data_IF_369795624282
#
_entry.id   IF_369795624282
#
_cell.length_a   1.000
_cell.length_b   1.000
_cell.length_c   1.000
_cell.angle_alpha   90.00
_cell.angle_beta   90.00
_cell.angle_gamma   90.00
#
_symmetry.space_group_name_H-M   'P 1'
#
loop_
_entity.id
_entity.type
_entity.pdbx_description
1 polymer ?
#
# COMPACT_ATOMS: atom_id res chain seq x y z
N UNK A 1 27.31 -9.61 15.78
CA UNK A 1 26.72 -10.36 15.08
C UNK A 1 26.17 -10.90 13.35
N UNK A 2 25.14 -9.42 13.10
CA UNK A 2 25.51 -9.52 11.55
C UNK A 2 26.02 -9.77 10.60
N UNK A 3 27.58 -9.27 11.30
CA UNK A 3 28.92 -9.42 9.94
C UNK A 3 28.88 -11.04 10.26
N UNK A 4 28.77 -11.48 11.32
CA UNK A 4 28.97 -12.70 11.13
C UNK A 4 27.99 -14.00 10.27
N UNK A 5 26.92 -13.28 10.58
CA UNK A 5 26.06 -13.82 9.52
C UNK A 5 26.10 -13.50 8.63
N UNK A 6 26.24 -12.24 7.63
CA UNK A 6 26.97 -11.99 6.84
C UNK A 6 28.02 -12.85 6.29
N UNK A 7 29.29 -13.40 6.90
CA UNK A 7 30.12 -14.20 6.26
C UNK A 7 29.63 -15.87 6.32
N UNK A 8 28.99 -16.02 6.93
CA UNK A 8 28.16 -17.52 6.78
C UNK A 8 26.91 -17.35 5.40
N UNK A 9 26.44 -16.29 5.51
CA UNK A 9 25.47 -16.32 3.96
C UNK A 9 27.00 -16.44 2.84
N UNK A 10 27.69 -15.39 2.62
CA UNK A 10 28.68 -15.76 1.73
C UNK A 10 29.37 -16.96 1.82
N UNK A 11 29.93 -17.80 2.47
CA UNK A 11 30.64 -18.90 2.20
C UNK A 11 29.42 -19.96 1.59
N UNK A 12 27.66 -19.93 1.91
CA UNK A 12 26.72 -20.33 1.33
C UNK A 12 26.47 -20.61 0.13
N UNK A 13 26.42 -19.21 -0.22
CA UNK A 13 26.62 -18.56 -1.11
C UNK A 13 27.46 -18.70 -2.07
N UNK A 14 28.71 -18.75 -1.89
CA UNK A 14 30.18 -19.40 -2.69
C UNK A 14 30.07 -20.88 -3.34
N UNK A 15 29.50 -21.94 -2.01
CA UNK A 15 29.15 -23.24 -2.81
C UNK A 15 28.29 -23.54 -3.21
N UNK A 16 26.71 -21.87 -3.20
CA UNK A 16 26.13 -22.31 -4.55
C UNK A 16 26.53 -21.61 -5.88
N UNK A 17 27.65 -21.76 -5.98
CA UNK A 17 28.21 -20.96 -6.99
C UNK A 17 27.76 -19.49 -7.35
N UNK A 18 26.65 -18.66 -6.87
CA UNK A 18 26.61 -17.50 -6.61
C UNK A 18 27.22 -16.55 -5.81
N UNK A 19 27.60 -15.03 -6.30
CA UNK A 19 27.80 -14.30 -6.00
C UNK A 19 26.77 -13.23 -5.54
N UNK A 20 27.35 -12.89 -4.00
CA UNK A 20 26.42 -11.74 -3.73
C UNK A 20 26.46 -10.17 -4.40
N UNK A 21 25.63 -9.73 -4.67
CA UNK A 21 25.56 -8.09 -5.75
C UNK A 21 26.47 -7.31 -4.11
N UNK A 22 27.84 -6.34 -4.91
CA UNK A 22 28.65 -5.63 -3.67
C UNK A 22 27.87 -4.57 -3.14
N UNK A 23 26.78 -3.82 -4.14
CA UNK A 23 26.49 -2.41 -4.08
C UNK A 23 24.89 -3.15 -3.16
N UNK A 24 24.48 -3.81 -3.34
CA UNK A 24 22.98 -4.14 -2.99
C UNK A 24 23.11 -4.61 -1.78
N UNK A 25 23.83 -5.58 -1.20
CA UNK A 25 24.37 -6.36 0.00
C UNK A 25 25.02 -5.55 1.13
N UNK A 26 24.25 -5.01 2.31
CA UNK A 26 24.69 -4.44 2.88
C UNK A 26 24.02 -4.73 4.57
N UNK A 27 24.73 -4.18 5.47
CA UNK A 27 23.97 -4.84 6.50
C UNK A 27 23.68 -3.18 7.18
N UNK A 28 21.97 -3.26 7.34
CA UNK A 28 21.28 -2.20 7.71
C UNK A 28 21.07 -1.80 9.95
N UNK A 29 21.40 -1.11 10.16
CA UNK A 29 20.88 -0.60 11.70
C UNK A 29 19.37 -0.27 11.32
N UNK A 30 18.53 -1.58 12.22
CA UNK A 30 16.77 -1.22 12.15
C UNK A 30 16.41 0.44 12.97
N UNK A 31 17.30 0.45 13.90
CA UNK A 31 17.19 1.73 14.84
C UNK A 31 17.54 3.19 14.04
N UNK A 32 18.73 2.95 13.16
CA UNK A 32 18.98 4.26 12.55
C UNK A 32 18.02 4.58 11.42
N UNK A 33 18.28 3.09 10.25
CA UNK A 33 17.61 3.97 8.96
C UNK A 33 16.53 2.13 8.80
N UNK A 34 15.65 2.46 8.36
CA UNK A 34 14.73 1.82 7.97
C UNK A 34 15.43 0.99 6.30
N UNK A 35 14.80 0.02 6.36
CA UNK A 35 15.03 -0.67 4.77
C UNK A 35 13.41 -1.19 4.19
N UNK A 36 13.61 -1.55 3.35
CA UNK A 36 12.67 -1.79 2.12
C UNK A 36 12.72 -3.44 1.87
N UNK A 37 12.04 -4.35 1.94
CA UNK A 37 11.45 -5.29 1.26
C UNK A 37 10.79 -6.28 0.85
N UNK A 38 10.67 -7.02 0.08
CA UNK A 38 9.31 -7.27 -0.25
C UNK A 38 8.14 -6.43 -0.72
N UNK A 39 8.46 -4.80 -0.72
CA UNK A 39 7.67 -4.16 -0.83
C UNK A 39 7.01 -3.79 0.79
N UNK A 40 7.39 -3.87 1.81
CA UNK A 40 7.48 -3.38 3.23
C UNK A 40 8.53 -2.75 3.62
N UNK A 41 8.14 -1.88 4.10
CA UNK A 41 9.20 -0.93 4.96
C UNK A 41 9.37 -1.96 6.36
N UNK A 42 10.60 -2.00 6.66
CA UNK A 42 10.93 -2.10 8.13
C UNK A 42 11.53 -1.51 8.86
N UNK A 43 10.97 -1.17 9.88
CA UNK A 43 12.12 0.33 10.90
C UNK A 43 11.88 -0.20 12.34
N UNK A 44 12.53 0.36 13.64
CA UNK A 44 12.38 -0.22 14.66
C UNK A 44 12.08 1.74 15.30
N UNK A 45 11.02 1.92 15.78
CA UNK A 45 10.65 3.28 16.04
C UNK A 45 10.19 3.03 17.70
N UNK A 46 10.38 3.92 18.75
CA UNK A 46 9.72 4.26 19.99
C UNK A 46 8.07 4.27 20.33
N UNK A 47 7.59 3.18 20.58
CA UNK A 47 6.42 2.81 20.51
C UNK A 47 5.77 4.17 21.92
N UNK A 48 5.10 5.20 21.26
CA UNK A 48 4.45 6.22 22.26
C UNK A 48 3.43 5.73 23.17
N UNK A 49 2.89 4.57 23.35
CA UNK A 49 2.46 4.14 24.32
C UNK A 49 3.06 3.03 25.45
N UNK A 50 4.05 2.52 25.04
CA UNK A 50 4.95 1.92 25.86
C UNK A 50 6.60 2.19 26.18
N UNK A 51 6.88 3.58 24.80
CA UNK A 51 8.38 4.21 25.17
C UNK A 51 9.21 2.98 24.92
N UNK A 52 9.02 1.84 24.36
CA UNK A 52 9.99 0.45 24.16
C UNK A 52 10.22 0.79 22.64
N UNK A 53 11.27 0.42 22.14
CA UNK A 53 11.82 0.68 20.49
C UNK A 53 11.68 -1.06 20.20
N UNK A 54 10.34 -0.70 19.47
CA UNK A 54 10.08 -2.13 18.60
C UNK A 54 10.01 -1.88 17.12
N UNK A 55 9.98 -3.02 16.53
CA UNK A 55 10.15 -3.27 15.32
C UNK A 55 8.49 -2.90 14.52
N UNK A 56 8.61 -1.88 14.08
CA UNK A 56 7.24 -1.84 12.92
C UNK A 56 7.69 -1.91 11.02
N UNK A 57 6.45 -2.76 10.66
CA UNK A 57 6.44 -3.04 9.42
C UNK A 57 5.01 -2.46 8.93
N UNK A 58 5.06 -1.50 7.43
CA UNK A 58 4.22 -1.14 6.59
C UNK A 58 4.43 -1.29 5.21
N UNK A 59 3.65 -1.01 4.20
CA UNK A 59 4.03 -0.74 3.28
C UNK A 59 4.91 0.23 2.27
N UNK A 60 6.03 0.12 1.63
CA UNK A 60 6.99 1.16 1.29
C UNK A 60 6.25 1.84 0.52
N UNK A 61 6.93 3.15 0.68
CA UNK A 61 6.96 4.27 -0.20
C UNK A 61 7.02 3.92 -1.99
N UNK A 62 7.74 3.11 -2.23
CA UNK A 62 7.47 2.43 -3.38
C UNK A 62 6.20 1.87 -4.01
N UNK A 63 6.32 0.59 -3.30
CA UNK A 63 4.54 0.19 -2.99
C UNK A 63 3.34 1.17 -3.44
N UNK A 64 3.42 1.97 -2.15
CA UNK A 64 2.34 3.10 -2.26
C UNK A 64 2.02 3.48 -3.46
N UNK A 65 3.65 4.06 -4.20
CA UNK A 65 3.54 4.93 -5.51
C UNK A 65 2.92 3.78 -6.62
N UNK A 66 3.63 2.93 -6.49
CA UNK A 66 2.32 1.79 -7.82
C UNK A 66 1.31 1.45 -7.53
N UNK A 67 0.58 1.42 -6.69
CA UNK A 67 -1.26 1.07 -6.60
C UNK A 67 -1.54 2.36 -6.70
N UNK A 68 -1.40 3.75 -6.33
CA UNK A 68 -1.79 4.77 -6.46
C UNK A 68 -1.58 4.89 -8.22
N UNK A 69 -0.53 4.52 -8.99
CA UNK A 69 -0.52 4.74 -10.37
C UNK A 69 -1.68 4.15 -11.10
N UNK A 70 -1.77 2.83 -10.58
CA UNK A 70 -3.05 1.65 -11.03
C UNK A 70 -4.01 2.08 -10.49
N UNK A 71 -4.54 3.03 -9.57
CA UNK A 71 -5.59 3.50 -9.19
C UNK A 71 -5.83 4.35 -9.75
N UNK A 72 -5.06 5.71 -10.78
CA UNK A 72 -4.78 6.47 -11.33
C UNK A 72 -5.39 6.49 -12.80
N UNK A 73 -4.54 5.00 -13.38
CA UNK A 73 -4.89 4.65 -14.50
C UNK A 73 -6.30 3.94 -14.90
N UNK A 74 -6.74 3.65 -13.94
CA UNK A 74 -8.38 3.32 -14.03
C UNK A 74 -8.95 4.43 -14.13
N UNK A 75 -8.80 5.12 -13.57
CA UNK A 75 -9.59 6.33 -13.15
C UNK A 75 -9.26 7.52 -13.71
N UNK A 76 -8.80 7.93 -15.25
CA UNK A 76 -7.95 8.61 -15.96
C UNK A 76 -9.42 9.16 -17.17
N UNK A 77 -9.19 10.10 -17.66
CA UNK A 77 -10.14 10.89 -18.14
C UNK A 77 -10.23 9.93 -19.58
N UNK A 78 -9.28 9.11 -20.04
CA UNK A 78 -9.75 8.45 -21.19
C UNK A 78 -10.63 7.57 -21.11
N UNK A 79 -10.89 7.05 -19.63
CA UNK A 79 -11.78 5.97 -19.10
C UNK A 79 -13.38 6.48 -18.72
N UNK A 80 -13.78 7.54 -19.49
CA UNK A 80 -15.13 8.31 -19.19
C UNK A 80 -15.85 7.78 -19.46
N UNK A 81 -15.90 6.99 -20.62
CA UNK A 81 -16.98 5.98 -21.28
C UNK A 81 -17.26 4.98 -20.65
N UNK A 82 -16.81 4.16 -19.74
CA UNK A 82 -17.04 2.91 -19.09
C UNK A 82 -18.08 3.34 -18.24
N UNK A 83 -18.67 2.33 -18.19
CA UNK A 83 -19.77 1.79 -16.69
C UNK A 83 -19.00 2.38 -15.41
N UNK A 84 -19.85 2.76 -14.65
CA UNK A 84 -19.26 2.99 -13.06
C UNK A 84 -19.07 1.54 -12.66
N UNK A 85 -19.51 0.87 -13.30
CA UNK A 85 -19.75 -0.86 -12.64
C UNK A 85 -18.58 -1.70 -12.97
N UNK A 86 -18.01 -1.12 -13.93
CA UNK A 86 -16.99 -1.83 -14.68
C UNK A 86 -15.91 -1.29 -13.81
N UNK A 87 -15.55 0.05 -13.90
CA UNK A 87 -14.06 0.90 -13.26
C UNK A 87 -14.57 0.66 -11.47
N UNK A 88 -15.46 0.38 -11.14
CA UNK A 88 -15.64 -0.28 -9.70
C UNK A 88 -15.03 -1.96 -9.61
N UNK A 89 -15.15 -2.70 -10.38
CA UNK A 89 -14.98 -3.84 -10.32
C UNK A 89 -13.54 -4.41 -10.71
N UNK A 90 -12.53 -3.13 -11.45
CA UNK A 90 -11.40 -3.03 -11.28
C UNK A 90 -10.76 -2.65 -10.40
N UNK A 91 -11.28 -1.65 -9.71
CA UNK A 91 -11.04 -1.50 -8.40
C UNK A 91 -10.81 -2.45 -7.12
N UNK A 92 -11.67 -2.76 -7.40
CA UNK A 92 -12.00 -3.86 -6.22
C UNK A 92 -10.52 -5.03 -6.49
N UNK A 93 -10.39 -5.80 -7.47
CA UNK A 93 -9.01 -6.23 -8.06
C UNK A 93 -8.29 -6.07 -7.49
N UNK A 94 -7.61 -4.88 -7.60
CA UNK A 94 -6.81 -3.70 -6.99
C UNK A 94 -6.53 -3.85 -5.76
N UNK A 95 -7.67 -3.39 -4.67
CA UNK A 95 -8.17 -3.30 -3.33
C UNK A 95 -8.13 -4.90 -2.87
N UNK A 96 -8.62 -5.89 -3.24
CA UNK A 96 -8.52 -6.92 -2.69
C UNK A 96 -7.21 -7.76 -2.54
N UNK A 97 -6.70 -7.84 -4.04
CA UNK A 97 -5.25 -7.89 -3.95
C UNK A 97 -4.10 -7.34 -2.85
N UNK A 98 -3.83 -6.14 -2.94
CA UNK A 98 -2.86 -5.04 -2.55
C UNK A 98 -3.38 -5.23 -0.56
N UNK A 99 -4.78 -5.29 -0.23
CA UNK A 99 -5.39 -5.08 0.99
C UNK A 99 -4.78 -6.67 1.74
N UNK A 100 -4.69 -7.97 0.82
CA UNK A 100 -4.35 -9.07 0.88
C UNK A 100 -2.65 -9.55 1.32
N UNK A 101 -2.17 -8.62 0.61
CA UNK A 101 -0.65 -8.68 0.84
C UNK A 101 -0.37 -7.65 1.94
N UNK A 102 -0.69 -6.64 1.88
CA UNK A 102 -0.37 -5.79 3.03
C UNK A 102 -1.20 -5.23 4.34
N UNK A 103 -2.21 -6.19 4.47
CA UNK A 103 -2.68 -6.24 5.84
C UNK A 103 -1.87 -6.07 7.31
N UNK A 104 -0.62 -7.38 6.89
CA UNK A 104 0.50 -7.12 7.78
C UNK A 104 0.62 -6.10 8.54
N UNK A 105 1.18 -6.18 9.58
CA UNK A 105 2.15 -5.05 10.51
C UNK A 105 1.11 -3.90 10.92
N UNK A 106 1.58 -2.46 11.23
CA UNK A 106 1.49 -1.42 11.39
C UNK A 106 0.75 -0.34 9.43
N UNK A 107 0.23 -1.12 9.25
CA UNK A 107 -0.42 -0.49 7.74
C UNK A 107 -1.56 -0.07 7.72
N UNK A 108 -2.40 0.57 8.93
CA UNK A 108 -3.24 0.85 8.89
C UNK A 108 -3.98 2.17 8.31
N UNK A 109 -2.88 2.83 8.54
CA UNK A 109 -2.80 4.11 8.30
C UNK A 109 -2.73 4.34 6.60
N UNK A 110 -1.93 3.63 6.42
CA UNK A 110 -1.43 3.55 4.91
C UNK A 110 -2.42 2.79 4.05
N UNK A 111 -3.40 1.88 4.71
CA UNK A 111 -4.39 1.20 3.96
C UNK A 111 -5.78 2.18 3.86
N UNK A 112 -6.25 3.56 4.88
CA UNK A 112 -6.69 4.29 5.06
C UNK A 112 -6.40 5.63 3.95
N UNK A 113 -5.30 5.95 3.96
CA UNK A 113 -5.04 6.79 3.02
C UNK A 113 -5.34 6.49 1.68
N UNK A 114 -4.28 5.00 1.22
CA UNK A 114 -5.20 4.70 -0.15
C UNK A 114 -6.79 4.68 -0.10
N UNK A 115 -7.56 4.77 0.76
CA UNK A 115 -9.06 4.81 0.52
C UNK A 115 -9.50 6.38 0.10
N UNK A 116 -8.97 6.54 1.20
CA UNK A 116 -9.06 8.69 0.70
C UNK A 116 -8.84 8.65 -0.66
N UNK A 117 -7.59 8.17 -0.88
CA UNK A 117 -6.99 8.07 -2.47
C UNK A 117 -7.81 8.27 -3.56
N UNK A 118 -8.68 6.86 -3.79
CA UNK A 118 -9.53 6.02 -4.15
C UNK A 118 -10.51 6.66 -4.53
N UNK A 119 -11.73 7.15 -3.01
CA UNK A 119 -12.69 8.11 -2.70
C UNK A 119 -11.89 9.17 -3.51
N UNK A 120 -11.36 10.31 -3.94
CA UNK A 120 -11.01 11.62 -4.44
C UNK A 120 -10.60 11.41 -5.58
N UNK A 121 -9.96 10.24 -6.49
CA UNK A 121 -9.86 10.13 -8.24
C UNK A 121 -11.40 9.30 -8.34
N UNK A 122 -12.41 8.66 -7.93
CA UNK A 122 -13.47 8.44 -7.88
C UNK A 122 -14.29 9.60 -8.22
N UNK A 123 -14.22 10.69 -7.39
CA UNK A 123 -15.20 11.79 -7.48
C UNK A 123 -14.29 13.13 -8.49
N UNK A 124 -13.42 12.95 -9.06
CA UNK A 124 -12.66 13.57 -9.68
C UNK A 124 -13.21 13.35 -11.40
N UNK A 125 -13.17 11.64 -11.62
CA UNK A 125 -13.55 11.01 -12.39
C UNK A 125 -14.51 10.89 -12.66
N UNK A 126 -16.10 11.03 -11.80
CA UNK A 126 -17.34 10.87 -11.67
C UNK A 126 -17.52 12.70 -12.11
N UNK A 127 -16.90 13.59 -11.59
CA UNK A 127 -17.24 15.06 -11.91
C UNK A 127 -16.74 15.22 -13.90
N UNK A 128 -15.61 14.80 -13.98
CA UNK A 128 -15.52 14.62 -15.20
C UNK A 128 -16.52 14.15 -16.47
N UNK A 129 -17.10 13.53 -15.88
CA UNK A 129 -18.01 12.23 -16.72
C UNK A 129 -19.31 13.45 -16.74
N UNK A 130 -19.44 14.34 -15.84
CA UNK A 130 -21.24 14.93 -16.09
C UNK A 130 -21.24 16.38 -16.34
N UNK A 131 -19.38 16.83 -16.69
CA UNK A 131 -18.90 17.97 -17.37
C UNK A 131 -19.09 19.26 -16.40
N UNK A 132 -18.85 20.45 -16.61
CA UNK A 132 -19.27 21.80 -15.82
C UNK A 132 -19.85 21.90 -14.70
N UNK A 133 -21.35 21.41 -15.27
CA UNK A 133 -22.51 21.31 -14.44
C UNK A 133 -23.02 20.49 -13.52
N UNK A 134 -21.75 19.33 -13.13
CA UNK A 134 -21.82 18.12 -12.49
C UNK A 134 -21.67 18.52 -10.61
N UNK A 135 -22.34 19.29 -10.01
CA UNK A 135 -21.93 19.30 -8.59
C UNK A 135 -21.77 17.80 -8.11
N UNK A 136 -21.39 17.24 -7.21
CA UNK A 136 -22.07 16.05 -6.61
C UNK A 136 -21.89 16.66 -5.19
N UNK A 137 -23.02 16.63 -4.25
CA UNK A 137 -23.16 16.64 -2.81
C UNK A 137 -22.65 15.69 -2.17
N UNK A 138 -22.15 15.75 -1.06
CA UNK A 138 -21.14 14.47 -0.15
C UNK A 138 -22.29 13.35 -0.02
N UNK A 139 -23.53 13.48 0.46
CA UNK A 139 -24.44 12.69 0.42
C UNK A 139 -24.73 11.63 -0.91
N UNK A 140 -25.18 12.46 -2.12
CA UNK A 140 -25.19 11.81 -3.54
C UNK A 140 -23.84 10.68 -3.77
N UNK A 141 -22.61 11.22 -3.51
CA UNK A 141 -21.36 11.18 -4.02
C UNK A 141 -20.96 9.47 -3.13
N UNK A 142 -21.86 9.59 -2.23
CA UNK A 142 -21.31 8.37 -0.47
C UNK A 142 -22.67 7.74 -0.99
N UNK A 143 -23.85 7.73 -0.86
CA UNK A 143 -25.09 7.00 -1.53
C UNK A 143 -24.63 6.26 -3.42
N UNK A 144 -23.95 7.28 -4.30
CA UNK A 144 -23.43 6.30 -5.31
C UNK A 144 -22.32 5.17 -5.04
N UNK A 145 -21.41 5.62 -4.67
CA UNK A 145 -20.52 4.40 -3.80
C UNK A 145 -21.08 3.28 -3.08
N UNK A 146 -21.59 3.53 -1.94
CA UNK A 146 -22.35 2.32 -1.52
C UNK A 146 -23.20 1.45 -2.27
N UNK A 147 -23.95 1.98 -3.32
CA UNK A 147 -24.90 1.15 -4.38
C UNK A 147 -23.55 0.48 -5.51
N UNK A 148 -22.68 1.04 -5.75
CA UNK A 148 -21.63 0.60 -6.60
C UNK A 148 -20.74 -0.50 -6.42
N UNK A 149 -20.79 -1.07 -4.94
CA UNK A 149 -20.20 -2.04 -4.07
C UNK A 149 -18.52 -2.08 -4.14
N UNK A 150 -18.02 -0.72 -4.16
CA UNK A 150 -16.74 -0.10 -3.94
C UNK A 150 -16.29 -0.75 -2.61
N UNK A 151 -14.91 -1.59 -2.84
CA UNK A 151 -14.41 -1.93 -1.57
C UNK A 151 -13.54 -1.07 -0.76
N UNK A 152 -12.66 -1.63 0.42
CA UNK A 152 -12.30 -0.92 0.83
C UNK A 152 -10.56 -1.26 1.21
N UNK A 153 -9.71 -1.06 1.04
CA UNK A 153 -8.49 -1.59 1.51
C UNK A 153 -8.51 -1.87 2.93
N UNK A 154 -8.58 -0.66 3.97
CA UNK A 154 -8.73 -0.89 5.33
C UNK A 154 -10.42 -1.67 5.15
N UNK A 155 -10.63 -2.65 6.34
CA UNK A 155 -11.45 -3.37 7.44
C UNK A 155 -10.93 -3.64 8.48
N UNK A 156 -12.12 -3.21 9.43
CA UNK A 156 -12.13 -3.02 10.64
C UNK A 156 -11.68 -5.09 10.80
N UNK A 157 -11.09 -5.22 11.99
CA UNK A 157 -10.90 -6.42 12.38
C UNK A 157 -9.66 -7.26 11.58
N UNK A 158 -9.28 -6.63 10.28
CA UNK A 158 -8.18 -7.66 9.67
C UNK A 158 -6.92 -7.05 9.48
N UNK A 159 -6.42 -5.88 10.57
CA UNK A 159 -4.89 -5.67 10.99
C UNK A 159 -4.77 -6.78 12.55
N UNK A 160 -3.53 -7.68 12.07
CA UNK A 160 -3.25 -8.19 13.15
C UNK A 160 -3.19 -7.58 14.26
N UNK A 161 -3.56 -8.13 15.46
CA UNK A 161 -4.11 -8.14 17.05
C UNK A 161 -2.48 -7.34 17.11
N UNK A 162 -2.46 -5.82 17.70
CA UNK A 162 -1.18 -5.55 18.34
C UNK A 162 -0.41 -5.85 19.31
N UNK A 163 0.85 -6.70 19.73
CA UNK A 163 1.35 -7.52 20.56
C UNK A 163 1.16 -5.90 22.08
#
# INVERSE_FOLDING_TARGET
EAERALQVVQKVMTRLKLTLHPTKTRVVDMGREGFDFLGFHFHKLTSKRTNKLLPYVWSSQKAMKAVRTRVHDITTRKRLSNPLEEVVKYLNKIIRGWRNYFRIGNSTEKLQDLDRYVRQRLRQWLRSRKGARGRWSEKAFVAVLGRSGLESFYVTGTCGSRP
#
